data_IF_672448531201
#
_entry.id   IF_672448531201
#
_cell.length_a   1.000
_cell.length_b   1.000
_cell.length_c   1.000
_cell.angle_alpha   90.00
_cell.angle_beta   90.00
_cell.angle_gamma   90.00
#
_symmetry.space_group_name_H-M   'P 1'
#
loop_
_entity.id
_entity.type
_entity.pdbx_description
1 polymer ?
#
# COMPACT_ATOMS: atom_id res chain seq x y z
N UNK A 1 -28.55 1.43 10.81
CA UNK A 1 -27.78 2.51 11.03
C UNK A 1 -25.96 3.23 11.41
N UNK A 2 -25.71 1.88 11.51
CA UNK A 2 -24.33 1.60 11.61
C UNK A 2 -23.30 2.06 10.70
N UNK A 3 -23.48 2.02 9.43
CA UNK A 3 -23.24 1.94 7.80
C UNK A 3 -23.02 3.65 7.74
N UNK A 4 -24.31 4.22 8.16
CA UNK A 4 -24.29 5.94 7.63
C UNK A 4 -22.92 6.39 9.03
N UNK A 5 -22.91 5.98 9.18
CA UNK A 5 -21.80 6.73 10.90
C UNK A 5 -20.30 6.18 10.14
N UNK A 6 -20.26 5.55 9.73
CA UNK A 6 -18.95 5.01 9.25
C UNK A 6 -18.37 5.73 8.37
N UNK A 7 -19.03 6.37 7.27
CA UNK A 7 -18.68 6.86 5.51
C UNK A 7 -18.48 8.37 6.55
N UNK A 8 -19.16 8.93 7.38
CA UNK A 8 -19.25 10.12 7.69
C UNK A 8 -17.95 10.87 8.31
N UNK A 9 -17.15 10.00 9.08
CA UNK A 9 -15.91 10.38 9.65
C UNK A 9 -14.77 9.77 9.27
N UNK A 10 -14.75 9.75 7.94
CA UNK A 10 -13.61 8.80 7.17
C UNK A 10 -12.82 10.41 6.79
N UNK A 11 -12.12 10.95 7.18
CA UNK A 11 -10.69 11.81 6.77
C UNK A 11 -10.73 11.76 5.29
N UNK A 12 -11.18 12.50 4.33
CA UNK A 12 -11.26 12.54 3.34
C UNK A 12 -9.53 13.11 3.04
N UNK A 13 -9.35 13.57 3.55
CA UNK A 13 -7.82 14.39 3.61
C UNK A 13 -6.63 12.90 3.03
N UNK A 14 -6.60 12.30 4.31
CA UNK A 14 -6.05 10.92 3.79
C UNK A 14 -6.16 10.14 2.03
N UNK A 15 -7.23 10.27 1.83
CA UNK A 15 -7.51 10.25 0.48
C UNK A 15 -6.86 10.89 -0.46
N UNK A 16 -6.98 12.24 -0.41
CA UNK A 16 -6.39 13.19 -0.99
C UNK A 16 -5.06 13.48 -0.98
N UNK A 17 -4.00 12.90 -0.04
CA UNK A 17 -3.06 12.87 0.46
C UNK A 17 -2.45 11.27 -0.66
N UNK A 18 -3.27 10.37 -0.42
CA UNK A 18 -3.08 9.43 -0.99
C UNK A 18 -2.89 9.34 -2.54
N UNK A 19 -3.50 9.82 -3.38
CA UNK A 19 -4.01 9.56 -4.57
C UNK A 19 -2.77 10.84 -5.10
N UNK A 20 -2.75 12.17 -4.32
CA UNK A 20 -1.74 13.08 -4.65
C UNK A 20 -0.27 12.52 -4.94
N UNK A 21 0.59 11.09 -4.35
CA UNK A 21 1.15 10.59 -4.18
C UNK A 21 1.26 9.28 -5.45
N UNK A 22 0.16 8.91 -5.84
CA UNK A 22 -0.12 8.39 -7.13
C UNK A 22 -0.07 8.73 -8.36
N UNK A 23 -0.60 10.10 -8.13
CA UNK A 23 0.08 10.94 -9.04
C UNK A 23 1.14 11.40 -9.43
N UNK A 24 2.09 11.91 -8.69
CA UNK A 24 3.27 12.10 -8.07
C UNK A 24 3.88 11.20 -9.00
N UNK A 25 3.72 10.00 -8.16
CA UNK A 25 4.55 8.49 -8.75
C UNK A 25 4.00 8.35 -10.33
N UNK A 26 2.92 8.37 -11.05
CA UNK A 26 2.94 8.63 -12.52
C UNK A 26 3.46 9.16 -13.14
N UNK A 27 3.14 10.59 -13.09
CA UNK A 27 4.02 11.63 -13.19
C UNK A 27 5.47 11.59 -13.33
N UNK A 28 6.31 10.90 -12.36
CA UNK A 28 8.10 10.55 -12.01
C UNK A 28 8.29 9.37 -13.15
N UNK A 29 7.27 8.42 -13.05
CA UNK A 29 7.73 7.01 -13.72
C UNK A 29 7.90 7.59 -15.23
N UNK A 30 6.79 8.48 -15.61
CA UNK A 30 6.97 8.95 -16.88
C UNK A 30 7.67 9.90 -17.57
N UNK A 31 8.14 10.47 -16.65
CA UNK A 31 9.62 11.37 -17.25
C UNK A 31 10.74 10.93 -16.88
N UNK A 32 10.71 10.06 -16.07
CA UNK A 32 12.48 9.43 -15.15
C UNK A 32 12.61 7.91 -16.25
N UNK A 33 13.79 8.37 -16.08
CA UNK A 33 14.77 6.77 -17.21
C UNK A 33 14.50 5.69 -16.10
N UNK A 34 14.27 4.52 -16.32
CA UNK A 34 13.40 3.30 -15.52
C UNK A 34 15.45 2.77 -15.30
N UNK A 35 15.82 3.28 -15.92
CA UNK A 35 17.49 2.56 -15.44
C UNK A 35 18.26 2.53 -14.28
N UNK A 36 17.76 3.67 -13.68
CA UNK A 36 18.50 4.07 -12.49
C UNK A 36 17.86 3.52 -11.36
N UNK A 37 18.65 2.99 -10.38
CA UNK A 37 18.42 2.04 -9.13
C UNK A 37 17.95 2.96 -8.34
N UNK A 38 17.84 4.43 -8.01
CA UNK A 38 17.90 5.51 -7.16
C UNK A 38 16.15 5.79 -8.03
N UNK A 39 15.75 5.80 -9.01
CA UNK A 39 14.29 5.78 -9.06
C UNK A 39 13.43 4.77 -8.95
N UNK A 40 13.87 3.42 -9.13
CA UNK A 40 13.28 2.43 -8.33
C UNK A 40 12.81 2.46 -7.02
N UNK A 41 14.06 3.23 -6.07
CA UNK A 41 13.32 3.09 -4.83
C UNK A 41 12.68 4.24 -4.62
N UNK A 42 12.82 5.52 -5.04
CA UNK A 42 11.66 6.97 -4.92
C UNK A 42 10.61 6.00 -5.59
N UNK A 43 10.00 5.64 -6.58
CA UNK A 43 8.84 5.00 -7.29
C UNK A 43 8.31 3.87 -5.84
N UNK A 44 8.97 2.96 -5.19
CA UNK A 44 8.26 2.14 -4.23
C UNK A 44 8.10 2.80 -3.41
N UNK A 45 8.99 3.83 -3.02
CA UNK A 45 8.58 4.38 -1.65
C UNK A 45 7.16 5.66 -1.62
N UNK A 46 7.12 6.38 -2.86
CA UNK A 46 5.70 6.90 -3.57
C UNK A 46 5.09 5.97 -3.17
N UNK A 47 4.70 4.83 -3.80
CA UNK A 47 3.88 3.42 -4.22
C UNK A 47 3.28 2.96 -2.62
N UNK A 48 4.56 3.19 -1.77
CA UNK A 48 4.00 2.35 -0.52
C UNK A 48 3.65 4.01 0.22
N UNK A 49 4.00 4.56 0.61
CA UNK A 49 3.44 5.68 0.80
C UNK A 49 1.83 6.33 0.64
N UNK A 50 1.49 6.01 -1.01
CA UNK A 50 0.31 6.47 -1.52
C UNK A 50 -0.96 4.63 -1.35
N UNK A 51 0.04 3.58 -0.90
CA UNK A 51 -0.96 2.69 -0.51
C UNK A 51 -0.88 2.72 0.79
N UNK A 52 -0.44 3.21 1.84
CA UNK A 52 -0.91 3.44 3.49
C UNK A 52 -1.99 4.69 3.74
N UNK A 53 -1.60 5.83 2.38
CA UNK A 53 -2.41 6.57 2.84
C UNK A 53 -4.41 6.18 2.08
N UNK A 54 -4.22 5.51 1.30
CA UNK A 54 -5.91 5.14 0.55
C UNK A 54 -5.96 3.79 1.44
N UNK A 55 -5.55 3.05 1.52
CA UNK A 55 -5.45 1.99 2.65
C UNK A 55 -6.05 2.05 4.13
N UNK A 56 -5.57 3.22 4.53
CA UNK A 56 -5.83 3.89 5.55
C UNK A 56 -7.39 4.37 5.80
N UNK A 57 -7.47 5.20 4.07
CA UNK A 57 -9.24 5.81 4.47
C UNK A 57 -10.23 4.96 3.95
N UNK A 58 -9.64 3.42 3.02
CA UNK A 58 -10.62 2.32 2.65
C UNK A 58 -10.66 1.26 3.88
N UNK A 59 -10.28 1.32 4.93
CA UNK A 59 -10.50 0.89 5.97
C UNK A 59 -10.85 1.70 7.53
N UNK A 60 -10.38 3.09 7.15
CA UNK A 60 -11.37 4.29 7.94
C UNK A 60 -10.30 4.42 9.09
N UNK A 61 -9.66 3.55 9.08
CA UNK A 61 -8.13 2.89 10.60
C UNK A 61 -6.95 3.39 10.00
N UNK A 62 -5.68 3.64 10.72
CA UNK A 62 -4.62 3.67 10.34
C UNK A 62 -4.21 2.26 10.39
N UNK A 63 -4.23 1.50 11.36
CA UNK A 63 -3.64 0.12 12.02
C UNK A 63 -4.21 -0.96 10.56
N UNK A 64 -5.01 -0.69 10.20
CA UNK A 64 -5.96 -1.84 9.31
C UNK A 64 -4.94 -1.60 7.65
N UNK A 65 -5.24 0.22 7.35
CA UNK A 65 -4.62 0.99 6.42
C UNK A 65 -2.72 -0.05 6.57
N UNK A 66 -1.71 0.70 7.40
CA UNK A 66 -0.79 -0.11 7.57
C UNK A 66 -0.68 -1.30 7.03
N UNK A 67 -1.35 -2.37 7.95
CA UNK A 67 -1.02 -3.62 7.46
C UNK A 67 -1.45 -4.13 5.85
N UNK A 68 -2.28 -3.65 5.14
CA UNK A 68 -2.89 -4.04 3.99
C UNK A 68 -1.92 -3.27 3.22
N UNK A 69 -1.45 -2.22 3.19
CA UNK A 69 -0.75 -1.64 2.80
C UNK A 69 1.05 -2.49 3.08
N UNK A 70 1.65 -2.74 3.88
CA UNK A 70 2.98 -3.71 3.90
C UNK A 70 2.48 -4.87 3.07
N UNK A 71 1.07 -6.19 3.34
CA UNK A 71 0.61 -6.38 2.80
C UNK A 71 0.88 -6.86 1.36
N UNK A 72 -0.03 -5.66 0.75
CA UNK A 72 0.00 -5.96 -0.69
C UNK A 72 1.56 -4.79 -1.44
N UNK A 73 2.47 -4.08 -0.57
CA UNK A 73 3.42 -4.05 -0.81
C UNK A 73 4.71 -5.10 -0.93
N UNK A 74 5.15 -5.63 0.13
CA UNK A 74 5.57 -6.98 -0.44
C UNK A 74 4.97 -7.74 -1.46
N UNK A 75 3.77 -8.21 -1.92
CA UNK A 75 3.83 -9.08 -3.05
C UNK A 75 4.22 -8.68 -3.93
N UNK A 76 4.23 -7.15 -4.21
CA UNK A 76 4.55 -6.19 -5.31
C UNK A 76 6.03 -6.78 -5.46
N UNK A 77 6.96 -6.84 -4.36
CA UNK A 77 8.08 -7.36 -4.03
C UNK A 77 8.24 -8.52 -4.71
N UNK A 78 8.10 -9.47 -3.77
CA UNK A 78 7.80 -10.73 -3.95
C UNK A 78 7.95 -11.51 -5.30
N UNK A 79 7.30 -10.87 -6.67
CA UNK A 79 6.74 -10.84 -7.56
C UNK A 79 8.07 -10.13 -8.40
N UNK A 80 8.48 -8.83 -7.91
CA UNK A 80 9.81 -8.52 -8.81
C UNK A 80 10.91 -8.83 -8.72
N UNK A 81 10.85 -10.04 -7.08
CA UNK A 81 12.07 -10.66 -7.01
C UNK A 81 11.85 -12.10 -7.16
N UNK A 82 10.66 -12.35 -8.19
CA UNK A 82 10.58 -13.76 -9.05
C UNK A 82 10.32 -14.91 -8.25
N UNK A 83 10.40 -14.65 -6.53
CA UNK A 83 10.02 -15.50 -5.51
C UNK A 83 8.67 -15.72 -5.27
N UNK A 84 7.65 -15.08 -6.05
CA UNK A 84 6.23 -15.28 -5.51
C UNK A 84 5.64 -17.14 -5.90
N UNK A 85 6.42 -17.79 -5.26
CA UNK A 85 5.47 -18.96 -5.17
C UNK A 85 3.85 -19.06 -4.37
N UNK A 86 2.87 -20.50 -5.34
CA UNK A 86 1.63 -20.59 -4.71
C UNK A 86 2.66 -20.80 -2.96
N UNK A 87 3.60 -21.82 -2.34
CA UNK A 87 4.10 -21.39 -1.28
C UNK A 87 4.38 -20.62 -0.14
N UNK A 88 5.17 -19.68 -0.92
CA UNK A 88 5.54 -18.58 -0.30
C UNK A 88 4.37 -17.45 -0.39
N UNK A 89 3.47 -17.38 -1.36
CA UNK A 89 2.40 -16.78 -1.04
C UNK A 89 1.63 -17.33 0.04
N UNK A 90 0.83 -18.62 0.67
CA UNK A 90 0.56 -18.95 1.49
C UNK A 90 1.09 -18.79 2.65
N UNK A 91 2.02 -18.77 3.13
CA UNK A 91 3.04 -18.40 4.08
C UNK A 91 3.15 -17.06 4.17
N UNK A 92 3.14 -16.20 3.37
CA UNK A 92 2.87 -14.82 3.58
C UNK A 92 1.35 -14.04 3.92
N UNK A 93 0.29 -15.15 3.64
CA UNK A 93 -0.66 -14.74 4.00
C UNK A 93 -1.25 -15.23 5.73
N UNK A 94 -0.28 -16.27 6.12
CA UNK A 94 -0.27 -16.83 7.61
C UNK A 94 0.51 -15.61 7.91
N UNK A 95 1.61 -15.18 7.48
CA UNK A 95 2.19 -13.50 8.49
C UNK A 95 1.46 -12.55 8.59
N UNK A 96 0.33 -12.12 7.56
CA UNK A 96 0.10 -10.85 7.43
C UNK A 96 -1.65 -11.11 8.35
N UNK A 97 -2.04 -12.75 8.56
CA UNK A 97 -3.23 -13.16 9.87
C UNK A 97 -2.46 -12.84 11.19
N UNK A 98 -1.15 -13.47 10.74
CA UNK A 98 -0.93 -12.98 12.79
C UNK A 98 -0.79 -12.01 12.84
N UNK A 99 0.20 -10.71 12.10
CA UNK A 99 0.80 -9.55 12.19
C UNK A 99 -1.12 -9.30 12.33
N UNK A 100 -1.98 -9.44 12.12
CA UNK A 100 -3.35 -8.66 11.98
C UNK A 100 -3.95 -9.14 13.52
N UNK A 101 -3.48 -9.98 14.13
CA UNK A 101 -3.96 -10.90 15.11
C UNK A 101 -3.15 -9.73 16.60
N UNK A 102 -1.84 -9.24 16.36
CA UNK A 102 -0.94 -9.11 17.60
C UNK A 102 -1.23 -7.33 17.52
N UNK A 103 -2.11 -6.89 16.67
CA UNK A 103 -2.33 -5.13 15.99
C UNK A 103 -3.47 -4.76 17.15
#
# INVERSE_FOLDING_TARGET
MTHRHYISNRRWTTLIIGTGFWVILTIFVLNTPPDKWWVEVIANSLLFLGMIFVASWAWGTRKWGIVTAVGLWSLVIMRRLDILDWITFGLWLAILGLISLFN
#
